data_IF_856851983688
#
_entry.id   IF_856851983688
#
_cell.length_a   1.000
_cell.length_b   1.000
_cell.length_c   1.000
_cell.angle_alpha   90.00
_cell.angle_beta   90.00
_cell.angle_gamma   90.00
#
_symmetry.space_group_name_H-M   'P 1'
#
loop_
_entity.id
_entity.type
_entity.pdbx_description
1 polymer ?
#
# COMPACT_ATOMS: atom_id res chain seq x y z
N UNK A 1 -10.33 9.46 -15.48
CA UNK A 1 -9.26 10.42 -15.55
C UNK A 1 -9.73 11.24 -13.87
N UNK A 2 -10.33 12.16 -13.00
CA UNK A 2 -10.78 12.28 -11.91
C UNK A 2 -10.32 10.68 -10.87
N UNK A 3 -11.33 9.91 -11.33
CA UNK A 3 -10.91 8.94 -10.14
C UNK A 3 -10.02 8.34 -10.38
N UNK A 4 -8.58 8.47 -11.50
CA UNK A 4 -7.72 7.57 -11.63
C UNK A 4 -6.25 8.51 -10.79
N UNK A 5 -6.25 9.48 -10.31
CA UNK A 5 -5.49 10.71 -9.44
C UNK A 5 -6.20 10.26 -8.13
N UNK A 6 -7.82 10.00 -8.08
CA UNK A 6 -7.76 9.54 -6.29
C UNK A 6 -7.50 8.11 -6.05
N UNK A 7 -7.45 7.23 -6.86
CA UNK A 7 -6.86 6.04 -6.24
C UNK A 7 -5.11 6.41 -6.33
N UNK A 8 -4.26 7.25 -6.67
CA UNK A 8 -2.98 7.44 -6.62
C UNK A 8 -2.94 8.05 -5.06
N UNK A 9 -3.90 9.18 -4.73
CA UNK A 9 -3.85 9.88 -3.68
C UNK A 9 -4.06 8.74 -2.48
N UNK A 10 -5.14 8.09 -2.40
CA UNK A 10 -5.36 7.04 -1.53
C UNK A 10 -3.98 6.17 -1.15
N UNK A 11 -3.81 5.49 -2.53
CA UNK A 11 -2.47 4.59 -2.56
C UNK A 11 -1.34 5.32 -1.27
N UNK A 12 -1.25 6.53 -1.71
CA UNK A 12 0.34 7.18 -1.06
C UNK A 12 -0.42 7.60 0.43
N UNK A 13 -1.48 7.93 0.36
CA UNK A 13 -1.48 8.30 2.07
C UNK A 13 -2.23 7.04 2.67
N UNK A 14 -2.41 5.58 1.98
CA UNK A 14 -2.24 4.41 3.20
C UNK A 14 -0.91 4.12 3.19
N UNK A 15 0.06 4.19 2.25
CA UNK A 15 1.61 4.11 2.39
C UNK A 15 2.11 4.76 3.29
N UNK A 16 1.99 5.98 3.29
CA UNK A 16 2.43 6.63 4.53
C UNK A 16 1.78 5.96 5.57
N UNK A 17 0.27 6.18 6.19
CA UNK A 17 -0.43 5.58 7.45
C UNK A 17 0.88 4.01 8.08
N UNK A 18 0.57 2.98 6.59
CA UNK A 18 1.86 2.30 7.37
C UNK A 18 2.81 1.91 7.84
N UNK A 19 3.87 3.01 6.94
CA UNK A 19 4.71 3.57 7.61
C UNK A 19 4.82 3.84 8.98
N UNK A 20 3.98 4.99 9.37
CA UNK A 20 4.43 5.54 10.64
C UNK A 20 3.32 4.23 11.32
N UNK A 21 2.46 3.73 11.17
CA UNK A 21 2.34 2.77 12.31
C UNK A 21 3.57 1.71 12.45
N UNK A 22 4.13 0.93 11.02
CA UNK A 22 4.83 0.60 11.31
C UNK A 22 6.50 0.97 12.10
N UNK A 23 6.37 2.01 12.16
CA UNK A 23 7.25 2.65 12.76
C UNK A 23 6.96 2.69 14.35
N UNK A 24 5.67 2.88 14.80
CA UNK A 24 5.42 2.74 15.85
C UNK A 24 4.76 1.48 16.47
N UNK A 25 4.77 0.14 16.19
CA UNK A 25 4.63 -1.26 16.26
C UNK A 25 5.97 -1.11 16.57
N UNK A 26 7.22 -0.86 16.64
CA UNK A 26 8.66 -1.10 16.47
C UNK A 26 9.07 -0.50 17.66
N UNK A 27 8.73 0.83 17.87
CA UNK A 27 9.01 1.43 19.21
C UNK A 27 8.33 1.48 20.15
N UNK A 28 7.15 0.98 20.36
CA UNK A 28 6.63 0.67 21.34
C UNK A 28 6.81 -0.91 21.87
N UNK A 29 6.96 -1.81 21.15
CA UNK A 29 7.83 -3.13 21.22
C UNK A 29 6.28 -4.09 21.09
N UNK A 30 5.95 -3.87 20.32
CA UNK A 30 4.40 -4.55 20.00
C UNK A 30 4.57 -5.76 18.53
N UNK A 31 5.73 -5.84 18.38
CA UNK A 31 6.28 -6.67 16.96
C UNK A 31 6.10 -7.59 17.24
N UNK A 32 5.63 -8.67 18.16
CA UNK A 32 5.44 -9.85 18.90
C UNK A 32 3.76 -10.62 19.60
N UNK A 33 3.22 -9.26 19.13
CA UNK A 33 1.86 -9.74 20.00
C UNK A 33 0.81 -10.81 19.04
N UNK A 34 1.53 -10.73 17.79
CA UNK A 34 0.67 -11.79 16.68
C UNK A 34 1.60 -12.75 16.25
N UNK A 35 2.16 -13.77 16.69
CA UNK A 35 2.76 -14.70 16.20
C UNK A 35 2.52 -15.25 15.14
N UNK A 36 1.44 -15.63 14.45
CA UNK A 36 0.69 -16.23 13.34
C UNK A 36 0.15 -15.89 12.70
N UNK A 37 -0.15 -15.72 10.79
CA UNK A 37 -0.18 -15.04 10.10
C UNK A 37 -1.16 -16.34 9.20
N UNK A 38 -2.18 -16.28 9.05
CA UNK A 38 -3.14 -14.57 8.69
C UNK A 38 -3.97 -14.82 9.60
N UNK A 39 -3.93 -15.72 10.72
CA UNK A 39 -4.42 -15.26 11.64
C UNK A 39 -3.25 -14.93 13.30
N UNK A 40 -3.65 -14.39 14.20
CA UNK A 40 -3.74 -13.47 14.84
C UNK A 40 -3.99 -14.09 16.41
N UNK A 41 -3.02 -14.75 16.82
CA UNK A 41 -3.22 -15.98 18.48
C UNK A 41 -4.59 -16.98 18.01
N UNK A 42 -4.59 -17.41 16.69
CA UNK A 42 -5.49 -18.54 16.61
C UNK A 42 -6.76 -17.94 16.38
N UNK A 43 -7.01 -16.75 16.05
CA UNK A 43 -7.84 -15.70 15.98
C UNK A 43 -7.83 -15.53 14.16
N UNK A 44 -9.36 -14.84 13.71
CA UNK A 44 -9.33 -14.29 12.49
C UNK A 44 -9.20 -12.57 13.28
N UNK A 45 -10.04 -12.19 14.38
CA UNK A 45 -10.01 -11.38 14.86
C UNK A 45 -10.22 -11.51 16.55
N UNK A 46 -8.85 -11.35 16.72
CA UNK A 46 -8.30 -11.16 17.99
C UNK A 46 -9.29 -9.92 19.12
N UNK A 47 -9.33 -10.10 20.34
CA UNK A 47 -9.82 -9.64 21.02
C UNK A 47 -8.66 -8.23 21.28
N UNK A 48 -9.36 -6.73 21.16
CA UNK A 48 -8.33 -5.81 21.22
C UNK A 48 -7.87 -5.38 22.05
N UNK A 49 -6.63 -5.82 22.87
CA UNK A 49 -6.09 -4.91 23.72
C UNK A 49 -5.27 -4.41 23.24
N UNK A 50 -4.64 -3.42 23.71
CA UNK A 50 -3.95 -2.27 23.10
C UNK A 50 -3.08 -2.86 22.88
N UNK A 51 -1.99 -3.08 23.31
CA UNK A 51 -0.44 -4.10 21.96
C UNK A 51 -1.22 -4.83 20.70
N UNK A 52 -2.74 -5.63 20.89
CA UNK A 52 -2.69 -6.16 19.87
C UNK A 52 -3.68 -5.70 18.97
N UNK A 53 -3.98 -4.65 19.12
CA UNK A 53 -4.82 -3.70 18.51
C UNK A 53 -4.04 -3.12 17.26
N UNK A 54 -2.28 -2.95 17.96
CA UNK A 54 -1.88 -1.65 16.90
C UNK A 54 -1.30 -2.62 16.15
N UNK A 55 -0.37 -3.88 16.79
CA UNK A 55 0.07 -5.01 15.62
C UNK A 55 -1.01 -5.43 14.48
N UNK A 56 -2.00 -5.51 15.03
CA UNK A 56 -3.18 -6.05 14.09
C UNK A 56 -4.02 -4.91 13.50
N UNK A 57 -3.71 -3.65 13.76
CA UNK A 57 -3.91 -2.51 12.84
C UNK A 57 -3.11 -2.46 11.18
N UNK A 58 -1.32 -2.17 12.45
CA UNK A 58 -0.52 -2.46 10.91
C UNK A 58 -0.88 -3.59 10.16
N UNK A 59 -1.47 -4.67 10.19
CA UNK A 59 -1.43 -5.71 9.73
C UNK A 59 -2.58 -5.75 8.62
N UNK A 60 -4.00 -4.71 9.12
CA UNK A 60 -4.76 -4.17 8.35
C UNK A 60 -4.41 -3.33 7.30
N UNK A 61 -3.79 -2.41 6.99
CA UNK A 61 -2.97 -1.39 6.28
C UNK A 61 -1.98 -2.10 5.37
N UNK A 62 -1.04 -3.25 5.87
CA UNK A 62 -0.81 -4.01 4.78
C UNK A 62 -1.40 -4.23 3.69
N UNK A 63 -2.30 -5.21 4.17
CA UNK A 63 -3.55 -6.14 2.88
C UNK A 63 -3.92 -4.89 2.24
N UNK A 64 -4.39 -3.71 2.94
CA UNK A 64 -5.10 -2.78 2.31
C UNK A 64 -4.42 -2.00 1.10
N UNK A 65 -3.10 -1.85 2.08
CA UNK A 65 -1.96 -1.07 0.93
C UNK A 65 -1.87 -1.72 -0.12
N UNK A 66 -1.56 -3.05 0.22
CA UNK A 66 -0.98 -3.83 -1.33
C UNK A 66 -2.36 -4.13 -2.42
N UNK A 67 -3.59 -4.03 -1.98
CA UNK A 67 -4.68 -4.31 -2.50
C UNK A 67 -4.95 -2.65 -3.43
N UNK A 68 -4.50 -1.45 -2.75
CA UNK A 68 -4.54 -0.22 -3.17
C UNK A 68 -3.42 -0.03 -4.00
N UNK A 69 -1.80 -0.57 -4.18
CA UNK A 69 -0.84 -0.60 -5.12
C UNK A 69 -1.33 -1.53 -6.08
N UNK A 70 -1.57 -2.80 -6.06
CA UNK A 70 -1.95 -3.29 -7.41
C UNK A 70 -3.30 -2.87 -8.26
N UNK A 71 -4.31 -2.30 -7.37
CA UNK A 71 -5.39 -1.27 -8.18
C UNK A 71 -4.91 -0.28 -9.05
N UNK A 72 -3.81 0.75 -8.35
CA UNK A 72 -3.01 1.56 -9.06
C UNK A 72 -2.18 1.19 -10.20
N UNK A 73 -1.39 -0.17 -10.24
CA UNK A 73 -0.85 -0.34 -11.18
C UNK A 73 -1.71 -1.06 -11.94
N UNK A 74 -2.30 -1.84 -12.11
CA UNK A 74 -3.32 -2.17 -13.12
C UNK A 74 -3.96 -1.31 -13.74
N UNK A 75 -4.24 -0.33 -13.28
CA UNK A 75 -4.98 1.03 -13.78
C UNK A 75 -4.55 1.98 -14.64
N UNK A 76 -2.97 2.00 -14.12
CA UNK A 76 -2.07 2.70 -15.03
C UNK A 76 -2.03 1.82 -16.06
N UNK A 77 -1.48 0.57 -16.09
CA UNK A 77 -1.11 -0.31 -16.96
C UNK A 77 -2.14 -0.47 -18.17
N UNK A 78 -3.30 -0.33 -17.60
CA UNK A 78 -4.10 0.13 -18.81
C UNK A 78 -4.75 1.20 -19.40
N UNK A 79 -4.22 2.11 -18.79
CA UNK A 79 -3.81 3.68 -19.68
C UNK A 79 -3.32 3.71 -21.10
N UNK A 80 -3.68 3.92 -21.85
CA UNK A 80 -2.57 3.94 -23.39
C UNK A 80 -1.38 4.79 -23.14
N UNK A 81 -0.55 4.58 -23.19
CA UNK A 81 0.91 5.07 -22.83
C UNK A 81 0.87 6.19 -23.90
N UNK A 82 0.44 7.39 -23.97
CA UNK A 82 0.81 8.28 -24.63
C UNK A 82 2.33 9.05 -23.91
N UNK A 83 3.51 8.35 -25.09
CA UNK A 83 4.61 8.43 -25.24
C UNK A 83 4.36 10.10 -25.82
N UNK A 84 4.58 11.51 -25.44
CA UNK A 84 4.96 12.55 -26.29
C UNK A 84 5.62 12.02 -27.27
N UNK A 85 4.69 12.75 -28.70
CA UNK A 85 5.44 12.46 -29.93
C UNK A 85 6.69 13.06 -29.85
N UNK A 86 7.49 14.10 -29.02
CA UNK A 86 8.67 14.66 -28.84
C UNK A 86 10.08 13.05 -28.91
N UNK A 87 9.31 12.84 -28.25
CA UNK A 87 10.34 11.09 -27.49
C UNK A 87 10.14 10.38 -28.49
N UNK A 88 9.21 10.33 -29.51
CA UNK A 88 9.33 9.48 -30.85
C UNK A 88 10.00 10.05 -31.76
N UNK A 89 10.12 11.77 -31.97
CA UNK A 89 10.86 12.29 -33.06
C UNK A 89 12.34 12.10 -32.36
N UNK A 90 12.81 12.58 -31.61
CA UNK A 90 14.12 11.84 -31.40
C UNK A 90 14.96 10.77 -31.04
N UNK A 91 14.07 9.42 -31.87
CA UNK A 91 14.62 8.56 -32.11
C UNK A 91 14.73 8.29 -33.62
N UNK A 92 13.77 9.15 -34.33
CA UNK A 92 13.98 9.66 -36.17
C UNK A 92 15.67 10.57 -36.09
N UNK A 93 15.98 11.34 -35.06
CA UNK A 93 17.00 12.69 -35.35
C UNK A 93 18.14 11.62 -34.89
N UNK A 94 18.11 10.73 -34.66
CA UNK A 94 19.48 10.27 -34.16
C UNK A 94 20.27 8.66 -35.34
N UNK A 95 19.70 8.99 -36.46
CA UNK A 95 20.17 7.92 -37.64
C UNK A 95 19.81 8.63 -39.07
#
# INVERSE_FOLDING_TARGET
MRNEWALLQLTLISVYLLMVVGAYVTTAGYGLECPDWPTCRGQLIPPLTTGVLVEYSHRLLTVLTTVLLFAATYAVWRMPFRVPAMVRAMKFASI
#
